data_IF_629582722888
#
_entry.id   IF_629582722888
#
_cell.length_a   1.000
_cell.length_b   1.000
_cell.length_c   1.000
_cell.angle_alpha   90.00
_cell.angle_beta   90.00
_cell.angle_gamma   90.00
#
_symmetry.space_group_name_H-M   'P 1'
#
loop_
_entity.id
_entity.type
_entity.pdbx_description
1 polymer ?
#
# COMPACT_ATOMS: atom_id res chain seq x y z
N UNK A 1 -0.25 -9.18 -25.91
CA UNK A 1 0.29 -9.30 -26.94
C UNK A 1 1.57 -8.75 -27.12
N UNK A 2 3.14 -9.13 -27.76
CA UNK A 2 4.46 -8.56 -27.26
C UNK A 2 4.51 -7.07 -27.74
N UNK A 3 4.38 -6.55 -26.83
CA UNK A 3 4.74 -5.07 -27.21
C UNK A 3 6.23 -4.63 -26.64
N UNK A 4 6.38 -3.23 -26.24
CA UNK A 4 8.02 -2.84 -26.25
C UNK A 4 8.53 -3.11 -24.94
N UNK A 5 7.55 -3.14 -24.12
CA UNK A 5 7.69 -3.58 -23.14
C UNK A 5 8.09 -5.17 -22.52
N UNK A 6 8.34 -6.08 -23.01
CA UNK A 6 8.71 -7.33 -23.14
C UNK A 6 10.40 -7.23 -23.16
N UNK A 7 10.54 -6.16 -23.98
CA UNK A 7 11.89 -5.86 -23.91
C UNK A 7 12.97 -5.18 -22.66
N UNK A 8 12.17 -4.68 -21.97
CA UNK A 8 12.91 -4.59 -20.36
C UNK A 8 13.59 -5.39 -20.12
N UNK A 9 14.99 -4.48 -19.01
CA UNK A 9 15.93 -5.30 -18.31
C UNK A 9 15.92 -4.16 -17.05
N UNK A 10 16.88 -4.75 -16.03
CA UNK A 10 16.82 -3.75 -15.14
C UNK A 10 17.20 -2.76 -15.02
N UNK A 11 18.57 -2.23 -16.10
CA UNK A 11 19.19 -1.72 -16.77
C UNK A 11 18.30 -0.27 -16.93
N UNK A 12 17.26 -0.80 -17.82
CA UNK A 12 16.24 0.56 -18.39
C UNK A 12 15.43 0.69 -17.27
N UNK A 13 14.97 0.51 -16.13
CA UNK A 13 14.53 1.10 -14.89
C UNK A 13 15.04 2.26 -13.89
N UNK A 14 14.17 3.32 -14.31
CA UNK A 14 14.39 4.11 -13.13
C UNK A 14 14.64 3.84 -11.24
N UNK A 15 15.00 4.15 -10.64
CA UNK A 15 15.86 3.78 -9.21
C UNK A 15 14.26 3.31 -8.60
N UNK A 16 13.35 3.91 -8.56
CA UNK A 16 11.94 3.71 -8.33
C UNK A 16 11.19 2.62 -8.89
N UNK A 17 11.75 1.98 -9.73
CA UNK A 17 11.21 0.66 -10.30
C UNK A 17 12.05 -0.22 -10.49
N UNK A 18 13.08 -0.45 -9.91
CA UNK A 18 14.39 -1.46 -9.60
C UNK A 18 13.89 -1.75 -8.27
N UNK A 19 13.65 -0.87 -7.49
CA UNK A 19 12.69 -0.84 -5.84
C UNK A 19 11.90 -1.76 -6.17
N UNK A 20 10.87 -1.37 -6.97
CA UNK A 20 9.47 -2.02 -7.09
C UNK A 20 9.57 -3.24 -7.78
N UNK A 21 10.41 -3.59 -8.54
CA UNK A 21 10.81 -4.79 -9.25
C UNK A 21 11.47 -5.63 -8.40
N UNK A 22 12.13 -5.19 -7.46
CA UNK A 22 12.92 -6.64 -6.50
C UNK A 22 11.54 -6.94 -5.21
N UNK A 23 10.54 -6.13 -5.05
CA UNK A 23 9.86 -6.69 -4.26
C UNK A 23 8.60 -6.96 -4.78
N UNK A 24 8.36 -6.87 -6.42
CA UNK A 24 6.82 -7.16 -7.16
C UNK A 24 7.30 -7.82 -8.47
N UNK A 25 8.61 -8.21 -8.82
CA UNK A 25 8.99 -8.71 -10.04
C UNK A 25 8.83 -7.90 -11.04
N UNK A 26 9.20 -8.01 -12.32
CA UNK A 26 9.48 -6.87 -13.34
C UNK A 26 8.02 -7.56 -14.43
N UNK A 27 7.12 -8.29 -14.13
CA UNK A 27 5.65 -8.54 -15.00
C UNK A 27 4.84 -7.33 -14.18
N UNK A 28 4.86 -6.95 -13.20
CA UNK A 28 4.45 -5.60 -11.89
C UNK A 28 4.55 -4.69 -12.55
N UNK A 29 6.06 -3.81 -13.08
CA UNK A 29 6.42 -3.01 -13.67
C UNK A 29 5.81 -3.31 -14.87
N UNK A 30 5.97 -3.66 -15.94
CA UNK A 30 4.79 -3.81 -17.25
C UNK A 30 3.57 -3.55 -17.08
N UNK A 31 3.08 -4.20 -16.64
CA UNK A 31 1.33 -3.63 -15.89
C UNK A 31 1.15 -2.33 -15.53
N UNK A 32 2.56 -2.26 -14.84
CA UNK A 32 2.14 -0.47 -14.34
C UNK A 32 2.37 0.66 -15.58
N UNK A 33 3.39 0.37 -16.34
CA UNK A 33 4.05 1.00 -17.72
C UNK A 33 2.93 1.08 -18.39
N UNK A 34 2.15 0.48 -18.40
CA UNK A 34 1.13 -0.06 -19.60
C UNK A 34 -0.16 0.76 -19.56
N UNK A 35 -0.62 0.55 -18.13
CA UNK A 35 -2.03 1.25 -17.47
C UNK A 35 -1.25 2.46 -16.78
N UNK A 36 -0.91 3.05 -16.51
CA UNK A 36 -0.43 4.33 -15.51
C UNK A 36 0.85 5.07 -16.06
N UNK A 37 1.07 4.77 -17.22
CA UNK A 37 2.28 5.44 -17.74
C UNK A 37 1.58 7.19 -17.68
N UNK A 38 2.63 7.92 -17.74
CA UNK A 38 2.77 9.70 -17.67
C UNK A 38 1.64 10.06 -16.19
N UNK A 39 1.23 9.33 -15.54
CA UNK A 39 0.39 9.47 -13.89
C UNK A 39 1.49 9.67 -12.82
N UNK A 40 1.34 10.12 -12.01
CA UNK A 40 1.91 9.96 -10.72
C UNK A 40 1.43 9.87 -9.40
N UNK A 41 1.26 8.72 -8.98
CA UNK A 41 0.41 8.34 -7.55
C UNK A 41 1.21 8.49 -6.17
N UNK A 42 0.65 9.01 -5.55
CA UNK A 42 1.23 8.91 -3.77
C UNK A 42 0.88 7.71 -3.42
N UNK A 43 1.91 6.79 -2.69
CA UNK A 43 1.64 5.37 -2.14
C UNK A 43 1.35 5.80 -0.16
N UNK A 44 0.16 5.81 -0.08
CA UNK A 44 -0.04 6.06 0.98
C UNK A 44 0.13 5.05 2.10
N UNK A 45 0.56 5.67 3.38
CA UNK A 45 0.75 4.36 4.54
C UNK A 45 -0.79 4.24 4.72
N UNK A 46 -0.64 3.49 5.72
CA UNK A 46 -2.50 2.80 6.51
C UNK A 46 -3.11 3.82 7.29
N UNK A 47 -2.17 4.39 7.41
CA UNK A 47 -2.80 5.66 8.48
C UNK A 47 -3.39 6.48 7.65
N UNK A 48 -3.35 6.73 6.20
CA UNK A 48 -4.03 7.53 5.22
C UNK A 48 -5.91 6.92 4.88
N UNK A 49 -5.45 5.46 4.98
CA UNK A 49 -6.78 4.67 4.70
C UNK A 49 -7.57 4.32 5.90
N UNK A 50 -8.18 5.36 6.80
CA UNK A 50 -8.85 5.22 7.86
C UNK A 50 -10.02 4.44 7.45
N UNK A 51 -10.90 4.21 6.66
CA UNK A 51 -12.13 3.16 6.51
C UNK A 51 -11.81 2.11 6.63
N UNK A 52 -10.55 1.78 6.07
CA UNK A 52 -10.15 0.22 6.11
C UNK A 52 -9.50 -0.01 7.47
N UNK A 53 -8.77 0.45 7.94
CA UNK A 53 -8.60 0.56 9.49
C UNK A 53 -9.74 0.26 10.09
N UNK A 54 -10.76 1.24 10.38
CA UNK A 54 -12.16 0.84 11.17
C UNK A 54 -12.50 -0.39 10.63
N UNK A 55 -12.21 -0.72 9.23
CA UNK A 55 -13.34 -2.22 9.18
C UNK A 55 -12.41 -3.38 9.31
N UNK A 56 -10.90 -3.33 9.86
CA UNK A 56 -9.94 -4.03 10.23
C UNK A 56 -10.52 -4.61 12.06
N UNK A 57 -10.47 -3.04 12.11
CA UNK A 57 -11.10 -2.98 14.09
C UNK A 57 -12.56 -3.96 14.02
N UNK A 58 -13.25 -3.09 13.43
CA UNK A 58 -14.69 -4.18 13.26
C UNK A 58 -14.44 -5.37 13.00
N UNK A 59 -13.67 -6.19 12.24
CA UNK A 59 -13.36 -7.75 12.13
C UNK A 59 -12.67 -8.28 13.06
N UNK A 60 -12.14 -7.23 13.62
CA UNK A 60 -11.35 -7.89 14.69
C UNK A 60 -11.54 -7.77 16.21
N UNK A 61 -12.65 -7.58 16.82
CA UNK A 61 -13.31 -7.31 17.51
C UNK A 61 -12.80 -7.72 18.95
N UNK A 62 -12.48 -8.97 19.21
CA UNK A 62 -11.75 -10.17 19.88
C UNK A 62 -10.42 -9.53 20.27
N UNK A 63 -9.44 -8.76 19.49
CA UNK A 63 -8.50 -8.05 20.02
C UNK A 63 -8.32 -6.76 20.64
N UNK A 64 -7.57 -6.75 21.48
CA UNK A 64 -6.92 -5.33 22.28
C UNK A 64 -6.64 -4.67 20.87
N UNK A 65 -6.52 -3.32 20.66
CA UNK A 65 -6.15 -1.93 20.34
C UNK A 65 -4.31 -2.05 20.60
N UNK A 66 -4.16 -2.90 21.40
CA UNK A 66 -2.68 -2.73 20.92
C UNK A 66 -1.95 -3.68 20.30
N UNK A 67 -2.60 -5.05 20.42
CA UNK A 67 -2.54 -5.84 19.17
C UNK A 67 -3.14 -5.60 17.74
N UNK A 68 -4.18 -4.78 17.92
CA UNK A 68 -4.49 -4.16 16.04
C UNK A 68 -3.55 -3.46 15.39
N UNK A 69 -2.83 -2.51 16.65
CA UNK A 69 -1.96 -1.66 16.27
C UNK A 69 -0.60 -2.10 15.93
N UNK A 70 -0.04 -3.16 16.57
CA UNK A 70 1.08 -3.59 15.97
C UNK A 70 1.26 -4.32 14.98
N UNK A 71 -0.21 -5.18 14.90
CA UNK A 71 -0.06 -5.78 13.53
C UNK A 71 -0.72 -4.83 11.84
N UNK A 72 -1.30 -3.54 12.26
CA UNK A 72 -0.96 -2.72 11.24
C UNK A 72 0.12 -1.67 11.34
N UNK A 73 0.91 -1.92 11.79
CA UNK A 73 2.43 -0.98 12.05
C UNK A 73 1.60 0.20 12.85
N UNK A 74 1.08 0.56 13.42
CA UNK A 74 0.46 2.20 13.91
C UNK A 74 0.58 2.01 15.17
N UNK A 75 0.60 3.46 15.87
CA UNK A 75 0.54 3.25 17.28
C UNK A 75 -0.76 3.23 17.78
N UNK A 76 -0.98 2.79 19.27
CA UNK A 76 -2.17 2.50 19.81
C UNK A 76 -2.96 3.53 20.08
N UNK A 77 -2.50 4.64 19.96
CA UNK A 77 -2.85 6.31 20.42
C UNK A 77 -3.57 6.92 18.51
N UNK A 78 -3.21 6.38 17.45
CA UNK A 78 -3.53 6.49 16.57
C UNK A 78 -5.23 5.91 16.36
N UNK A 79 -5.23 4.64 16.71
CA UNK A 79 -6.89 4.10 16.55
C UNK A 79 -7.36 4.94 17.72
N UNK A 80 -7.35 5.18 18.63
CA UNK A 80 -8.03 5.76 19.80
C UNK A 80 -8.39 6.65 19.38
N UNK A 81 -7.30 7.68 18.48
CA UNK A 81 -8.30 8.90 18.12
C UNK A 81 -9.52 8.63 17.18
N UNK A 82 -8.89 7.53 15.97
CA UNK A 82 -9.48 7.36 14.62
C UNK A 82 -10.80 6.91 14.74
N UNK A 83 -10.94 6.05 16.36
CA UNK A 83 -12.55 5.58 17.07
C UNK A 83 -12.82 6.32 17.62
N UNK A 84 -12.40 7.37 18.11
CA UNK A 84 -12.99 8.45 19.00
C UNK A 84 -14.00 9.49 17.91
N UNK A 85 -13.07 9.69 16.89
CA UNK A 85 -13.52 10.46 15.96
C UNK A 85 -14.80 10.00 15.02
N UNK A 86 -14.75 8.58 14.84
CA UNK A 86 -15.67 7.81 14.44
C UNK A 86 -17.10 7.64 15.00
N UNK A 87 -17.27 8.21 16.80
CA UNK A 87 -18.17 7.88 17.20
C UNK A 87 -18.74 9.49 17.61
N UNK A 88 -17.85 10.44 17.16
CA UNK A 88 -19.17 11.86 17.18
C UNK A 88 -19.59 12.17 16.03
#
# INVERSE_FOLDING_TARGET
MKDVYELLTEEDLTSDLQLLQDFCGIDTIKVILRNFGGLSFYIPKITRLESLVLKYVKEHSDKSYKQIAKELNVSEQYLKMLIKKQLN
#
